data_IF_594610873225
#
_entry.id   IF_594610873225
#
_cell.length_a   1.000
_cell.length_b   1.000
_cell.length_c   1.000
_cell.angle_alpha   90.00
_cell.angle_beta   90.00
_cell.angle_gamma   90.00
#
_symmetry.space_group_name_H-M   'P 1'
#
loop_
_entity.id
_entity.type
_entity.pdbx_description
1 polymer ?
#
# COMPACT_ATOMS: atom_id res chain seq x y z
N UNK A 1 7.94 76.83 21.43
CA UNK A 1 7.36 75.37 22.19
C UNK A 1 7.40 74.16 21.62
N UNK A 2 8.42 73.51 21.94
CA UNK A 2 8.87 72.40 21.02
C UNK A 2 8.54 71.29 21.84
N UNK A 3 7.37 70.37 20.94
CA UNK A 3 6.77 68.87 21.63
C UNK A 3 7.98 67.61 21.20
N UNK A 4 8.62 67.11 22.52
CA UNK A 4 9.53 66.11 22.41
C UNK A 4 9.10 65.14 22.17
N UNK A 5 8.80 64.38 21.09
CA UNK A 5 8.42 62.97 20.91
C UNK A 5 8.83 62.20 21.50
N UNK A 6 8.49 61.35 22.75
CA UNK A 6 8.98 60.17 22.96
C UNK A 6 8.48 58.92 22.42
N UNK A 7 9.62 58.18 21.63
CA UNK A 7 9.21 56.88 21.14
C UNK A 7 8.67 55.78 22.44
N UNK A 8 8.16 55.58 21.86
CA UNK A 8 7.49 54.44 22.32
C UNK A 8 7.89 53.04 21.54
N UNK A 9 8.84 52.27 22.02
CA UNK A 9 8.89 51.16 21.59
C UNK A 9 8.23 49.91 22.43
N UNK A 10 7.28 49.38 21.78
CA UNK A 10 6.44 48.76 21.82
C UNK A 10 7.48 47.13 21.43
N UNK A 11 7.78 46.65 22.10
CA UNK A 11 8.36 44.97 22.34
C UNK A 11 7.51 44.48 21.57
N UNK A 12 6.96 44.07 20.87
CA UNK A 12 6.58 42.72 20.18
C UNK A 12 7.32 41.53 20.44
N UNK A 13 7.23 40.76 22.00
CA UNK A 13 7.15 39.51 22.04
C UNK A 13 6.70 38.21 20.92
N UNK A 14 7.20 38.19 19.72
CA UNK A 14 6.70 36.95 19.41
C UNK A 14 6.88 35.34 20.19
N UNK A 15 5.83 35.46 20.61
CA UNK A 15 5.17 33.39 21.99
C UNK A 15 5.95 32.95 20.25
N UNK A 16 7.21 32.44 20.36
CA UNK A 16 7.65 31.35 19.67
C UNK A 16 6.91 30.18 20.71
N UNK A 17 5.45 29.60 20.14
CA UNK A 17 4.85 28.18 21.09
C UNK A 17 5.99 27.28 20.82
N UNK A 18 6.08 26.40 21.78
CA UNK A 18 6.66 25.14 21.42
C UNK A 18 6.44 24.07 20.20
N UNK A 19 7.44 24.06 19.57
CA UNK A 19 7.31 23.45 18.17
C UNK A 19 7.25 21.84 18.92
N UNK A 20 5.87 21.68 17.98
CA UNK A 20 5.85 19.84 18.26
C UNK A 20 7.11 19.61 17.63
N UNK A 21 7.49 18.74 18.56
CA UNK A 21 8.43 17.97 17.60
C UNK A 21 7.85 16.82 17.29
N UNK A 22 8.08 16.18 16.01
CA UNK A 22 7.39 15.10 15.61
C UNK A 22 8.00 14.06 16.43
N UNK A 23 7.49 13.16 16.53
CA UNK A 23 7.83 11.86 17.21
C UNK A 23 9.23 10.82 16.01
N UNK A 24 10.42 11.16 16.93
CA UNK A 24 11.40 11.03 15.59
C UNK A 24 10.86 9.28 15.92
N UNK A 25 11.12 9.04 14.00
CA UNK A 25 10.64 7.13 13.90
C UNK A 25 12.25 6.98 14.52
N UNK A 26 12.00 5.10 14.90
CA UNK A 26 12.85 4.75 15.53
C UNK A 26 14.49 4.80 14.45
N UNK A 27 15.38 4.56 15.34
CA UNK A 27 16.39 4.75 14.56
C UNK A 27 16.71 2.82 14.03
N UNK A 28 16.17 2.58 13.37
CA UNK A 28 16.33 1.27 12.86
C UNK A 28 17.15 0.82 11.42
N UNK A 29 18.64 0.87 12.12
CA UNK A 29 19.71 0.95 10.90
C UNK A 29 19.57 -0.29 10.09
N UNK A 30 18.73 -0.94 11.06
CA UNK A 30 18.02 -2.44 9.50
C UNK A 30 17.27 -1.70 8.23
N UNK A 31 16.48 -0.53 8.18
CA UNK A 31 15.95 0.18 7.73
C UNK A 31 16.90 1.01 6.49
N UNK A 32 17.78 1.71 7.22
CA UNK A 32 18.82 2.29 6.82
C UNK A 32 19.45 2.31 5.10
N UNK A 33 19.50 0.70 4.99
CA UNK A 33 20.64 0.05 4.02
C UNK A 33 19.83 -1.22 3.21
N UNK A 34 18.37 -1.04 3.45
CA UNK A 34 18.00 -2.55 2.42
C UNK A 34 15.90 -2.04 2.66
N UNK A 35 15.66 -0.98 3.25
CA UNK A 35 14.24 -0.65 3.08
C UNK A 35 14.30 0.76 2.75
N UNK A 36 12.68 1.10 2.62
CA UNK A 36 11.86 2.09 2.86
C UNK A 36 10.62 2.87 4.13
N UNK A 37 10.43 3.75 4.40
CA UNK A 37 9.43 3.75 4.92
C UNK A 37 8.30 4.58 4.42
N UNK A 38 7.08 3.89 4.55
CA UNK A 38 6.20 4.28 3.78
C UNK A 38 4.89 4.81 4.86
N UNK A 39 4.54 6.13 5.25
CA UNK A 39 3.83 6.83 5.84
C UNK A 39 2.55 7.06 5.20
N UNK A 40 1.33 6.35 5.96
CA UNK A 40 0.06 6.27 5.76
C UNK A 40 -0.78 7.22 7.08
N UNK A 41 -1.76 7.82 6.60
CA UNK A 41 -2.86 8.02 7.52
C UNK A 41 -4.10 7.19 7.81
N UNK A 42 -3.95 6.26 9.16
CA UNK A 42 -4.52 5.51 9.49
C UNK A 42 -3.81 4.29 9.94
N UNK A 43 -4.69 2.81 11.08
CA UNK A 43 -4.22 2.01 11.30
C UNK A 43 -4.47 0.36 9.98
N UNK A 44 -3.31 0.40 10.24
CA UNK A 44 -2.71 -1.12 9.68
C UNK A 44 -3.43 -2.58 10.72
N UNK A 45 -4.82 -3.06 10.79
CA UNK A 45 -4.95 -4.06 11.15
C UNK A 45 -5.26 -5.60 10.74
N UNK A 46 -4.80 -5.76 9.93
CA UNK A 46 -4.45 -7.08 9.06
C UNK A 46 -3.62 -6.94 7.45
N UNK A 47 -3.25 -7.41 7.10
CA UNK A 47 -2.43 -7.22 5.82
C UNK A 47 -3.39 -8.60 4.82
N UNK A 48 -4.42 -9.01 5.41
CA UNK A 48 -5.34 -10.24 4.87
C UNK A 48 -6.70 -9.23 3.83
N UNK A 49 -6.21 -9.09 2.61
CA UNK A 49 -7.03 -8.47 1.91
C UNK A 49 -8.79 -8.41 1.85
N UNK A 50 -8.73 -10.11 1.94
CA UNK A 50 -10.15 -10.57 2.13
C UNK A 50 -10.98 -9.84 3.46
N UNK A 51 -10.10 -9.86 4.46
CA UNK A 51 -11.01 -8.76 5.50
C UNK A 51 -10.60 -7.70 5.58
N UNK A 52 -10.60 -6.89 4.99
CA UNK A 52 -10.79 -5.46 4.53
C UNK A 52 -11.35 -4.72 3.31
N UNK A 53 -12.29 -3.99 3.90
CA UNK A 53 -13.01 -3.02 2.33
C UNK A 53 -12.17 -2.09 2.10
N UNK A 54 -11.34 -1.20 3.13
CA UNK A 54 -11.18 0.12 3.03
C UNK A 54 -9.96 0.06 2.00
N UNK A 55 -10.13 1.35 0.92
CA UNK A 55 -9.03 1.25 0.00
C UNK A 55 -7.75 1.63 0.18
N UNK A 56 -7.83 2.16 1.58
CA UNK A 56 -6.03 2.56 1.41
C UNK A 56 -5.18 1.11 2.35
N UNK A 57 -6.19 0.28 2.39
CA UNK A 57 -5.04 -0.93 2.77
C UNK A 57 -5.21 -1.79 1.62
N UNK A 58 -5.92 -1.49 0.95
CA UNK A 58 -5.92 -2.66 -0.12
C UNK A 58 -4.97 -1.99 -1.42
N UNK A 59 -5.17 -0.83 -1.42
CA UNK A 59 -4.52 -0.03 -2.65
C UNK A 59 -3.10 0.21 -2.23
N UNK A 60 -2.72 0.62 -0.45
CA UNK A 60 -1.29 0.55 -0.33
C UNK A 60 -0.58 -0.71 -0.13
N UNK A 61 -1.24 -1.89 -0.09
CA UNK A 61 -0.47 -2.34 1.17
C UNK A 61 -0.73 -3.96 0.06
N UNK A 62 -2.09 -4.43 -0.03
CA UNK A 62 -3.04 -5.49 -0.68
C UNK A 62 -1.66 -5.76 -1.98
N UNK A 63 -1.98 -4.40 -2.80
CA UNK A 63 -1.33 -4.62 -4.02
C UNK A 63 0.29 -4.27 -4.30
N UNK A 64 1.22 -4.31 -3.32
CA UNK A 64 2.39 -4.76 -2.92
C UNK A 64 2.86 -6.01 -2.34
N UNK A 65 1.61 -6.70 -1.64
CA UNK A 65 1.82 -7.99 -1.45
C UNK A 65 1.46 -9.17 -1.98
N UNK A 66 0.28 -9.44 -2.85
CA UNK A 66 -0.22 -10.19 -3.02
C UNK A 66 -0.44 -9.99 -4.56
N UNK A 67 -0.07 -11.15 -5.37
CA UNK A 67 -0.57 -10.96 -6.89
C UNK A 67 -2.01 -11.02 -7.02
N UNK A 68 -2.39 -10.99 -8.37
CA UNK A 68 -3.30 -10.82 -8.90
C UNK A 68 -3.96 -11.63 -10.08
N UNK A 69 -5.34 -11.70 -10.29
CA UNK A 69 -5.32 -12.72 -12.11
C UNK A 69 -4.99 -12.18 -12.89
N UNK A 70 -5.64 -10.40 -12.86
CA UNK A 70 -5.59 -10.03 -13.43
C UNK A 70 -4.77 -7.91 -13.03
N UNK A 71 -3.79 -7.38 -13.46
CA UNK A 71 -3.59 -6.03 -12.94
C UNK A 71 -4.36 -5.00 -14.06
N UNK A 72 -3.96 -3.53 -13.37
CA UNK A 72 -4.32 -2.67 -14.08
C UNK A 72 -3.18 -1.85 -14.35
N UNK A 73 -2.83 -1.72 -15.35
CA UNK A 73 -2.05 -0.78 -15.87
C UNK A 73 -1.78 0.67 -15.83
N UNK A 74 -1.08 1.39 -14.85
CA UNK A 74 -1.26 2.69 -14.62
C UNK A 74 -1.84 3.95 -15.21
N UNK A 75 -0.95 4.00 -16.96
CA UNK A 75 -0.61 5.09 -17.35
C UNK A 75 -2.00 4.69 -18.47
N UNK A 76 -2.16 3.15 -18.87
CA UNK A 76 -3.17 3.22 -20.30
C UNK A 76 -4.76 3.10 -19.70
N UNK A 77 -4.70 2.24 -18.02
CA UNK A 77 -5.96 2.19 -17.08
C UNK A 77 -6.62 0.77 -17.98
N UNK A 78 -5.63 0.05 -18.56
CA UNK A 78 -6.16 -1.56 -19.32
C UNK A 78 -6.25 -2.69 -17.99
N UNK A 79 -6.44 -3.69 -18.04
CA UNK A 79 -6.16 -4.85 -18.02
C UNK A 79 -5.13 -5.49 -18.38
N UNK A 80 -4.53 -6.02 -17.79
CA UNK A 80 -3.50 -6.76 -18.34
C UNK A 80 -2.86 -7.96 -17.39
N UNK A 81 -2.29 -8.79 -18.17
CA UNK A 81 -2.25 -10.64 -17.36
C UNK A 81 -0.87 -10.49 -16.15
N UNK A 82 -1.66 -11.01 -15.05
CA UNK A 82 -0.51 -10.82 -13.88
C UNK A 82 -0.76 -12.45 -13.67
N UNK A 83 -1.58 -13.50 -12.54
CA UNK A 83 -1.61 -14.66 -12.57
C UNK A 83 -2.44 -15.25 -13.72
N UNK A 84 -2.91 -14.76 -14.30
CA UNK A 84 -3.65 -15.10 -15.35
C UNK A 84 -2.74 -14.82 -16.75
N UNK A 85 -2.78 -15.85 -17.32
CA UNK A 85 -1.34 -15.35 -18.89
C UNK A 85 -2.77 -14.76 -19.80
N UNK A 86 -3.77 -15.04 -19.59
CA UNK A 86 -4.64 -15.13 -20.56
C UNK A 86 -6.22 -14.84 -20.17
N UNK A 87 -6.91 -14.15 -20.58
CA UNK A 87 -8.65 -14.41 -20.34
C UNK A 87 -9.65 -14.26 -21.41
N UNK A 88 -11.07 -14.89 -21.39
CA UNK A 88 -12.05 -14.95 -22.59
C UNK A 88 -13.24 -14.41 -21.59
N UNK A 89 -13.82 -13.63 -22.66
CA UNK A 89 -15.21 -13.25 -22.14
C UNK A 89 -16.19 -14.39 -22.91
N UNK A 90 -17.45 -14.70 -22.38
CA UNK A 90 -17.96 -15.88 -22.89
C UNK A 90 -19.58 -15.56 -22.12
N UNK A 91 -20.64 -16.04 -23.25
CA UNK A 91 -22.10 -15.63 -22.58
C UNK A 91 -22.13 -14.09 -22.78
N UNK A 92 -21.80 -13.25 -23.57
CA UNK A 92 -21.80 -12.25 -23.57
C UNK A 92 -21.43 -11.24 -22.06
N UNK A 93 -20.82 -11.64 -21.49
CA UNK A 93 -20.10 -11.05 -20.03
C UNK A 93 -20.56 -12.11 -19.22
N UNK A 94 -21.94 -13.29 -19.11
CA UNK A 94 -21.85 -14.03 -17.92
C UNK A 94 -20.48 -15.09 -17.59
N UNK A 95 -20.11 -15.10 -18.16
CA UNK A 95 -18.57 -15.88 -18.02
C UNK A 95 -17.52 -16.29 -18.32
N UNK A 96 -16.99 -15.55 -17.42
CA UNK A 96 -15.02 -15.73 -17.49
C UNK A 96 -14.09 -16.46 -17.35
N UNK A 97 -13.15 -16.97 -18.28
CA UNK A 97 -12.44 -18.14 -18.39
C UNK A 97 -10.96 -17.26 -17.88
N UNK A 98 -10.18 -17.95 -17.27
CA UNK A 98 -8.79 -17.27 -17.25
C UNK A 98 -8.01 -18.88 -17.21
N UNK A 99 -6.64 -18.27 -17.93
CA UNK A 99 -5.74 -19.35 -18.34
C UNK A 99 -4.56 -18.98 -17.58
N UNK A 100 -4.76 -19.69 -16.35
CA UNK A 100 -2.95 -19.51 -15.17
C UNK A 100 -2.00 -19.92 -15.51
N UNK A 101 -0.94 -18.95 -15.33
CA UNK A 101 0.26 -19.12 -15.42
C UNK A 101 0.54 -20.36 -14.59
N UNK A 102 1.70 -21.07 -15.13
CA UNK A 102 2.16 -22.59 -15.11
C UNK A 102 3.69 -21.89 -14.16
N UNK A 103 3.28 -23.00 -13.29
CA UNK A 103 5.27 -22.70 -12.36
C UNK A 103 5.14 -21.72 -11.74
N UNK A 104 4.16 -21.28 -11.25
CA UNK A 104 4.30 -19.86 -10.01
C UNK A 104 4.81 -20.46 -8.71
N UNK A 105 5.34 -20.39 -8.04
CA UNK A 105 5.39 -20.51 -6.61
C UNK A 105 5.06 -19.88 -5.85
N UNK A 106 4.68 -20.42 -4.90
CA UNK A 106 4.78 -19.74 -3.41
C UNK A 106 5.36 -18.96 -3.06
N UNK A 107 5.54 -18.11 -2.08
CA UNK A 107 6.60 -17.69 -1.11
C UNK A 107 6.96 -18.28 -0.10
N UNK A 108 8.22 -18.39 0.01
CA UNK A 108 8.85 -19.62 0.68
C UNK A 108 9.28 -18.57 2.37
N UNK A 109 9.10 -19.07 3.81
CA UNK A 109 9.04 -18.34 4.95
C UNK A 109 10.06 -19.13 5.57
N UNK A 110 10.38 -18.24 6.89
CA UNK A 110 10.80 -19.46 8.01
C UNK A 110 9.72 -20.08 8.47
N UNK A 111 9.04 -19.75 8.52
CA UNK A 111 7.69 -20.54 9.15
C UNK A 111 6.89 -21.48 7.90
N UNK A 112 6.85 -21.68 6.97
CA UNK A 112 6.36 -21.99 5.86
C UNK A 112 7.18 -22.32 4.44
N UNK A 113 6.49 -23.77 4.06
CA UNK A 113 7.53 -23.96 2.87
C UNK A 113 6.56 -24.82 2.03
N UNK A 114 6.39 -24.09 0.83
CA UNK A 114 5.38 -24.71 -0.21
C UNK A 114 5.58 -25.83 -0.50
N UNK A 115 4.73 -26.54 -0.43
CA UNK A 115 5.02 -28.10 -1.07
C UNK A 115 4.06 -28.16 -2.62
N UNK A 116 3.56 -27.31 -3.11
CA UNK A 116 3.15 -26.85 -4.53
C UNK A 116 2.94 -25.59 -5.67
N UNK A 117 2.67 -25.61 -6.75
CA UNK A 117 2.97 -24.63 -6.95
C UNK A 117 1.43 -23.83 -7.38
N UNK A 118 1.20 -22.85 -7.19
CA UNK A 118 -0.13 -22.02 -7.22
C UNK A 118 -0.79 -23.11 -8.53
N UNK A 119 -2.22 -22.76 -8.36
CA UNK A 119 -3.64 -23.53 -9.55
C UNK A 119 -4.74 -23.18 -9.31
N UNK A 120 -5.53 -24.01 -10.05
CA UNK A 120 -6.78 -23.07 -9.99
C UNK A 120 -7.41 -23.45 -8.48
N UNK A 121 -7.30 -24.53 -7.67
CA UNK A 121 -7.92 -24.65 -6.17
C UNK A 121 -7.51 -23.46 -5.39
N UNK A 122 -6.78 -22.90 -5.45
CA UNK A 122 -6.31 -21.65 -4.64
C UNK A 122 -6.71 -20.53 -5.27
N UNK A 123 -7.51 -20.26 -6.44
CA UNK A 123 -8.33 -19.43 -7.20
C UNK A 123 -9.99 -19.49 -5.98
N UNK A 124 -10.48 -21.07 -6.44
CA UNK A 124 -11.47 -21.52 -6.22
C UNK A 124 -12.13 -21.01 -4.56
N UNK A 125 -10.66 -21.43 -3.68
CA UNK A 125 -9.89 -21.33 -2.42
C UNK A 125 -10.48 -20.01 -2.16
N UNK A 126 -9.94 -19.22 -2.80
CA UNK A 126 -10.11 -17.73 -2.55
C UNK A 126 -11.29 -16.49 -2.96
N UNK A 127 -12.13 -17.65 -3.52
CA UNK A 127 -13.84 -17.15 -4.13
C UNK A 127 -14.84 -17.47 -3.61
N UNK A 128 -14.31 -19.07 -2.81
CA UNK A 128 -15.57 -19.81 -2.68
C UNK A 128 -15.72 -19.87 -0.54
#
# INVERSE_FOLDING_TARGET
>A
MRLKLSSLLAAVSLLCGPAFAAPALPDRADIRDSGFVYCVSGQVNTFNPQKVSSGLIVDTLAAQLYDRLLDVDPYTYRLVPELAESWEVLDNGATYRFHLRRHVPFQRTAWFTPTRDFNADDVIFTFG
#
